data_IF_788282109970
#
_entry.id   IF_788282109970
#
_cell.length_a   1.000
_cell.length_b   1.000
_cell.length_c   1.000
_cell.angle_alpha   90.00
_cell.angle_beta   90.00
_cell.angle_gamma   90.00
#
_symmetry.space_group_name_H-M   'P 1'
#
loop_
_entity.id
_entity.type
_entity.pdbx_description
1 polymer ?
#
# COMPACT_ATOMS: atom_id res chain seq x y z
N UNK A 1 15.93 -18.87 4.63
CA UNK A 1 15.84 -18.87 6.10
C UNK A 1 14.32 -18.62 6.12
N UNK A 2 13.84 -18.86 7.06
CA UNK A 2 12.72 -19.30 7.85
C UNK A 2 12.36 -18.34 8.87
N UNK A 3 11.97 -16.73 8.84
CA UNK A 3 11.78 -15.49 9.54
C UNK A 3 10.00 -15.34 10.01
N UNK A 4 10.15 -16.26 10.86
CA UNK A 4 8.77 -16.38 12.03
C UNK A 4 8.54 -14.71 12.73
N UNK A 5 9.22 -14.42 13.21
CA UNK A 5 9.03 -13.07 13.00
C UNK A 5 7.95 -11.99 12.46
N UNK A 6 8.21 -12.27 11.17
CA UNK A 6 7.47 -11.35 10.10
C UNK A 6 6.06 -11.90 10.02
N UNK A 7 6.07 -12.91 10.48
CA UNK A 7 4.47 -13.70 10.40
C UNK A 7 3.17 -12.83 11.33
N UNK A 8 4.12 -11.71 12.45
CA UNK A 8 3.49 -10.65 12.87
C UNK A 8 2.59 -9.90 12.02
N UNK A 9 3.29 -9.48 11.03
CA UNK A 9 2.91 -8.41 9.69
C UNK A 9 1.75 -9.15 9.28
N UNK A 10 1.90 -10.29 9.06
CA UNK A 10 0.35 -11.03 8.08
C UNK A 10 -0.28 -11.69 9.04
N UNK A 11 -1.71 -11.12 9.14
CA UNK A 11 -2.75 -11.23 10.02
C UNK A 11 -4.17 -11.18 8.93
N UNK A 12 -5.14 -11.76 9.54
CA UNK A 12 -6.11 -11.87 9.37
C UNK A 12 -6.16 -11.91 7.41
N UNK A 13 -7.39 -11.30 6.98
CA UNK A 13 -7.18 -11.17 5.01
C UNK A 13 -5.79 -11.12 4.61
N UNK A 14 -4.96 -11.09 5.11
CA UNK A 14 -3.38 -11.01 4.67
C UNK A 14 -3.21 -12.46 4.12
N UNK A 15 -3.74 -13.64 4.14
CA UNK A 15 -3.86 -14.78 3.47
C UNK A 15 -3.86 -14.30 2.34
N UNK A 16 -4.97 -13.63 2.21
CA UNK A 16 -5.58 -13.52 0.73
C UNK A 16 -5.02 -12.90 -0.41
N UNK A 17 -4.01 -12.08 0.55
CA UNK A 17 -3.22 -10.69 -0.52
C UNK A 17 -2.02 -12.06 -0.95
N UNK A 18 -1.44 -12.61 -0.25
CA UNK A 18 -0.03 -13.29 -0.40
C UNK A 18 -0.32 -14.26 -0.91
N UNK A 19 -1.65 -15.12 -0.78
CA UNK A 19 -2.02 -16.45 -1.52
C UNK A 19 -2.00 -15.77 -3.01
N UNK A 20 -3.01 -15.12 -3.23
CA UNK A 20 -3.35 -14.66 -4.78
C UNK A 20 -2.01 -13.83 -5.62
N UNK A 21 -0.93 -13.19 -4.35
CA UNK A 21 0.27 -13.35 -5.39
C UNK A 21 1.03 -14.57 -5.93
N UNK A 22 0.97 -15.79 -4.74
CA UNK A 22 1.42 -16.83 -5.01
C UNK A 22 1.13 -17.56 -6.11
N UNK A 23 -0.49 -17.64 -5.99
CA UNK A 23 -1.12 -18.96 -6.53
C UNK A 23 -2.45 -18.36 -7.42
N UNK A 24 -1.91 -17.62 -7.47
CA UNK A 24 -3.36 -16.53 -8.14
C UNK A 24 -4.57 -16.25 -7.64
N UNK A 25 -5.57 -15.78 -8.76
CA UNK A 25 -6.84 -15.51 -8.13
C UNK A 25 -7.71 -17.14 -8.13
N UNK A 26 -7.68 -18.22 -8.98
CA UNK A 26 -8.18 -19.02 -9.13
C UNK A 26 -8.20 -20.00 -7.84
N UNK A 27 -7.56 -19.64 -7.17
CA UNK A 27 -7.16 -20.83 -5.61
C UNK A 27 -8.08 -20.32 -4.51
N UNK A 28 -8.28 -19.26 -4.53
CA UNK A 28 -9.64 -18.57 -3.60
C UNK A 28 -10.49 -18.23 -3.92
N UNK A 29 -11.69 -19.17 -2.98
CA UNK A 29 -13.16 -18.45 -3.09
C UNK A 29 -13.02 -17.05 -2.19
N UNK A 30 -13.99 -16.24 -2.93
CA UNK A 30 -14.18 -14.57 -3.04
C UNK A 30 -12.46 -13.93 -3.33
N UNK A 31 -11.42 -14.43 -4.26
CA UNK A 31 -10.52 -13.33 -4.33
C UNK A 31 -10.90 -12.28 -5.22
N UNK A 32 -12.38 -12.42 -5.66
CA UNK A 32 -12.47 -10.95 -6.43
C UNK A 32 -12.75 -10.33 -5.72
N UNK A 33 -12.87 -9.80 -4.37
CA UNK A 33 -13.38 -8.91 -3.40
C UNK A 33 -11.57 -8.00 -2.75
N UNK A 34 -10.69 -8.60 -3.41
CA UNK A 34 -9.23 -8.27 -3.09
C UNK A 34 -8.75 -7.52 -4.77
N UNK A 35 -8.41 -6.49 -4.63
CA UNK A 35 -8.29 -5.60 -5.83
C UNK A 35 -6.60 -6.12 -6.31
N UNK A 36 -6.31 -6.23 -7.78
CA UNK A 36 -5.05 -6.61 -8.48
C UNK A 36 -3.83 -6.42 -8.15
N UNK A 37 -3.54 -5.22 -7.62
CA UNK A 37 -2.47 -3.83 -7.74
C UNK A 37 -1.87 -4.70 -6.36
N UNK A 38 -2.08 -4.84 -5.56
CA UNK A 38 -1.11 -5.16 -4.42
C UNK A 38 -0.64 -6.26 -4.23
N UNK A 39 -1.51 -7.26 -4.61
CA UNK A 39 -0.80 -8.75 -4.95
C UNK A 39 0.13 -9.01 -5.89
N UNK A 40 -0.03 -8.06 -6.74
CA UNK A 40 1.01 -8.20 -8.10
C UNK A 40 2.32 -7.31 -7.68
N UNK A 41 2.48 -5.90 -6.84
CA UNK A 41 3.10 -5.93 -6.36
C UNK A 41 3.56 -6.34 -5.54
N UNK A 42 2.92 -7.33 -4.36
CA UNK A 42 4.26 -8.43 -4.38
C UNK A 42 4.67 -9.91 -4.83
N UNK A 43 4.21 -9.86 -5.80
CA UNK A 43 4.30 -11.12 -7.08
C UNK A 43 5.92 -10.46 -7.64
N UNK A 44 5.87 -9.17 -7.95
CA UNK A 44 6.76 -8.56 -8.29
C UNK A 44 8.37 -8.31 -7.37
N UNK A 45 7.74 -8.23 -6.28
CA UNK A 45 9.03 -7.64 -5.29
C UNK A 45 9.26 -9.37 -4.48
N UNK A 46 8.75 -9.97 -4.18
CA UNK A 46 9.40 -11.38 -3.42
C UNK A 46 10.15 -12.09 -4.02
N UNK A 47 10.64 -12.39 -5.19
CA UNK A 47 11.58 -12.94 -6.11
C UNK A 47 13.22 -11.77 -5.75
N UNK A 48 12.90 -10.28 -4.94
CA UNK A 48 14.17 -9.83 -4.81
C UNK A 48 14.61 -10.44 -3.42
N UNK A 49 14.68 -11.59 -2.97
CA UNK A 49 14.62 -12.02 -1.30
C UNK A 49 14.62 -13.75 -1.45
N UNK A 50 15.97 -14.19 -2.41
CA UNK A 50 15.81 -15.22 -2.95
C UNK A 50 16.21 -16.10 -1.65
N UNK A 51 16.55 -15.58 -0.82
CA UNK A 51 17.64 -16.32 0.77
C UNK A 51 16.48 -16.73 1.70
N UNK A 52 15.20 -15.88 1.41
CA UNK A 52 14.05 -16.31 2.56
C UNK A 52 13.57 -17.33 1.77
N UNK A 53 12.24 -18.16 2.65
CA UNK A 53 11.38 -19.05 2.57
C UNK A 53 10.16 -18.01 1.42
N UNK A 54 9.38 -18.70 0.39
CA UNK A 54 8.85 -18.08 -0.31
C UNK A 54 7.61 -16.80 1.11
N UNK A 55 7.50 -17.56 1.65
CA UNK A 55 5.97 -17.12 2.84
C UNK A 55 6.71 -15.95 3.03
N UNK A 56 7.63 -16.08 4.20
CA UNK A 56 8.86 -14.68 4.64
C UNK A 56 9.30 -13.58 3.82
N UNK A 57 9.69 -14.06 2.06
CA UNK A 57 10.37 -13.18 1.24
C UNK A 57 8.58 -12.24 0.99
N UNK A 58 7.35 -12.70 1.02
CA UNK A 58 6.29 -12.63 0.19
C UNK A 58 5.68 -11.10 1.48
N UNK A 59 5.77 -12.12 2.86
CA UNK A 59 5.51 -10.98 3.94
C UNK A 59 6.71 -9.42 3.86
N UNK A 60 7.93 -10.08 3.87
CA UNK A 60 8.96 -8.96 3.38
C UNK A 60 8.64 -7.79 2.15
N UNK A 61 8.37 -8.15 1.37
CA UNK A 61 8.03 -8.11 0.20
C UNK A 61 6.71 -6.87 0.01
N UNK A 62 5.78 -7.36 0.98
CA UNK A 62 4.26 -6.52 1.03
C UNK A 62 4.72 -5.19 1.91
N UNK A 63 5.03 -5.69 3.04
CA UNK A 63 5.61 -4.63 4.26
C UNK A 63 6.39 -3.85 3.71
N UNK A 64 7.48 -4.19 2.57
CA UNK A 64 8.12 -2.80 2.35
C UNK A 64 7.16 -1.89 1.45
N UNK A 65 6.76 -2.53 0.51
CA UNK A 65 5.65 -2.04 -0.81
C UNK A 65 4.91 -1.49 0.00
N UNK A 66 3.98 -1.68 1.50
CA UNK A 66 3.62 -0.85 1.60
C UNK A 66 4.62 0.34 2.37
N UNK A 67 5.58 0.43 3.05
CA UNK A 67 6.31 1.47 3.71
C UNK A 67 6.65 2.36 2.62
N UNK A 68 7.25 1.94 1.20
CA UNK A 68 7.01 3.04 0.05
C UNK A 68 5.93 3.65 -0.63
N UNK A 69 4.62 2.92 0.00
CA UNK A 69 3.90 3.24 -0.80
C UNK A 69 2.63 4.95 0.48
N UNK A 70 2.80 4.52 1.34
CA UNK A 70 3.09 5.62 2.75
C UNK A 70 3.93 6.77 2.69
N UNK A 71 4.85 6.50 2.12
CA UNK A 71 5.58 7.21 1.80
C UNK A 71 5.66 8.23 0.86
N UNK A 72 5.45 7.87 -0.42
CA UNK A 72 4.82 8.43 -1.60
C UNK A 72 3.42 9.02 -1.27
N UNK A 73 2.57 8.60 -0.77
CA UNK A 73 1.46 8.97 -0.14
C UNK A 73 1.68 9.91 0.29
N UNK A 74 2.11 10.10 1.64
CA UNK A 74 2.72 11.15 2.55
C UNK A 74 3.27 12.91 2.00
N UNK A 75 3.92 12.05 0.79
CA UNK A 75 4.51 13.50 -0.30
C UNK A 75 3.52 13.78 -0.77
N UNK A 76 2.30 13.50 -1.33
CA UNK A 76 0.89 14.00 -2.18
C UNK A 76 0.29 14.51 -1.13
N UNK A 77 -0.20 14.00 0.05
CA UNK A 77 -0.57 14.47 1.22
C UNK A 77 -0.13 15.69 1.17
N UNK A 78 1.02 15.90 1.40
CA UNK A 78 1.74 17.20 1.89
C UNK A 78 1.83 18.13 0.96
N UNK A 79 2.03 17.99 -0.26
CA UNK A 79 1.64 19.16 -1.46
C UNK A 79 0.58 19.30 -1.51
N UNK A 80 -0.77 18.65 -1.84
CA UNK A 80 -1.91 18.38 -2.02
C UNK A 80 -2.47 19.17 -0.62
N UNK A 81 -2.47 18.86 0.38
CA UNK A 81 -2.72 20.20 1.63
C UNK A 81 -2.13 21.23 1.85
N UNK A 82 -0.96 21.36 1.13
CA UNK A 82 -0.12 22.94 1.49
C UNK A 82 -0.34 23.70 -0.17
N UNK A 83 -1.09 23.39 -1.10
CA UNK A 83 -1.31 23.85 -1.46
C UNK A 83 -2.81 24.51 -1.60
N UNK A 84 -3.75 23.34 -0.39
CA UNK A 84 -5.03 24.29 -0.83
C UNK A 84 -5.20 24.59 0.18
N UNK A 85 -4.66 24.13 2.03
CA UNK A 85 -4.50 25.07 3.09
C UNK A 85 -3.54 25.27 3.57
N UNK A 86 -2.25 25.51 3.37
CA UNK A 86 -0.73 26.32 3.63
C UNK A 86 -0.01 24.98 4.04
N UNK A 87 1.29 25.58 4.59
CA UNK A 87 1.66 24.66 4.89
C UNK A 87 1.91 24.08 6.63
N UNK A 88 1.49 25.08 7.41
CA UNK A 88 0.93 24.68 8.58
C UNK A 88 -0.47 23.29 9.12
N UNK A 89 -1.31 23.41 8.17
CA UNK A 89 -2.54 22.28 8.08
C UNK A 89 -1.43 20.97 7.07
N UNK A 90 -0.59 21.23 6.06
CA UNK A 90 0.21 20.30 6.13
C UNK A 90 0.98 19.00 6.73
N UNK A 91 2.03 19.94 7.83
CA UNK A 91 2.46 19.58 8.80
C UNK A 91 1.55 18.91 9.94
N UNK A 92 0.66 19.39 10.10
CA UNK A 92 -0.15 18.42 10.63
C UNK A 92 -0.90 17.52 10.76
N UNK A 93 -1.17 17.86 8.89
CA UNK A 93 -1.96 16.39 8.45
C UNK A 93 -0.68 15.01 8.76
N UNK A 94 0.50 15.35 8.15
CA UNK A 94 1.54 14.25 8.49
C UNK A 94 1.66 14.08 9.66
N UNK A 95 1.81 14.90 10.64
CA UNK A 95 1.61 14.07 12.17
C UNK A 95 0.69 13.13 12.00
N UNK A 96 -0.53 13.78 12.09
CA UNK A 96 -1.77 13.02 12.72
C UNK A 96 -1.91 11.63 11.45
N UNK A 97 -1.25 11.47 10.05
CA UNK A 97 -1.04 10.23 9.61
C UNK A 97 -0.06 9.68 10.26
N UNK A 98 1.08 9.96 11.04
CA UNK A 98 2.22 9.52 11.02
C UNK A 98 1.72 9.34 12.81
N UNK A 99 0.96 9.82 13.81
CA UNK A 99 0.15 9.37 15.27
C UNK A 99 -0.96 8.37 15.18
N UNK A 100 -1.86 8.58 14.31
CA UNK A 100 -3.04 7.83 14.21
C UNK A 100 -3.00 6.98 14.44
N UNK A 101 -3.78 6.25 15.06
CA UNK A 101 -3.25 4.66 15.72
C UNK A 101 -4.24 3.49 14.31
N UNK A 102 -4.64 4.06 13.65
CA UNK A 102 -5.49 2.79 12.59
C UNK A 102 -4.36 2.92 11.59
N UNK A 103 -3.06 3.97 11.89
CA UNK A 103 -2.18 4.36 10.51
C UNK A 103 -1.28 2.56 10.60
N UNK A 104 -1.42 1.97 12.05
CA UNK A 104 -0.69 0.41 11.65
C UNK A 104 -1.01 -0.25 10.38
N UNK A 105 -2.33 -0.18 10.11
CA UNK A 105 -2.85 -0.80 9.05
C UNK A 105 -2.18 -0.44 7.58
N UNK A 106 -1.50 0.08 7.71
CA UNK A 106 -0.58 0.76 6.34
C UNK A 106 0.32 -0.29 6.51
N UNK A 107 0.91 -0.92 8.00
CA UNK A 107 2.13 -1.78 7.83
C UNK A 107 1.50 -3.38 7.71
N UNK A 108 0.51 -3.53 7.67
CA UNK A 108 -0.01 -4.76 8.02
C UNK A 108 -0.05 -5.13 6.30
N UNK A 109 0.02 -6.61 5.83
CA UNK A 109 0.11 -6.69 4.29
C UNK A 109 -1.35 -6.24 3.69
N UNK A 110 -2.15 -5.32 3.69
CA UNK A 110 -3.07 -5.18 3.14
C UNK A 110 -2.90 -4.01 2.16
N UNK A 111 -4.24 -3.53 1.55
CA UNK A 111 -3.98 -2.82 -0.03
C UNK A 111 -4.18 -1.24 0.75
N UNK A 112 -4.58 -1.06 2.10
CA UNK A 112 -5.08 0.34 2.33
C UNK A 112 -3.45 1.16 2.30
N UNK A 113 -2.80 1.23 2.02
CA UNK A 113 -1.41 2.06 2.07
C UNK A 113 -0.83 2.26 0.24
N UNK A 114 -1.66 1.31 -0.12
CA UNK A 114 -1.70 1.68 -1.83
C UNK A 114 -3.06 2.03 -2.41
N UNK A 115 -4.02 1.95 -1.62
CA UNK A 115 -4.87 2.94 -1.71
C UNK A 115 -5.27 4.37 -1.53
N UNK A 116 -4.31 4.86 0.06
CA UNK A 116 -4.29 5.84 0.20
C UNK A 116 -3.34 6.80 -0.59
N UNK A 117 -2.25 5.86 -1.18
CA UNK A 117 -1.46 6.53 -2.46
C UNK A 117 -2.04 7.07 -3.42
N UNK A 118 -2.71 6.04 -3.95
CA UNK A 118 -3.53 6.58 -5.35
C UNK A 118 -4.84 7.55 -5.09
N UNK A 119 -5.54 7.82 -4.05
CA UNK A 119 -6.12 8.60 -3.39
C UNK A 119 -5.61 10.07 -3.55
N UNK A 120 -4.22 10.12 -3.10
CA UNK A 120 -3.98 11.56 -2.51
C UNK A 120 -3.19 11.99 -4.11
N UNK A 121 -2.78 10.82 -4.86
CA UNK A 121 -1.73 11.18 -6.12
C UNK A 121 -3.34 11.34 -7.26
N UNK A 122 -4.06 10.70 -6.67
CA UNK A 122 -5.37 11.13 -7.92
C UNK A 122 -6.20 12.90 -7.41
N UNK A 123 -5.92 13.19 -6.22
CA UNK A 123 -6.37 14.46 -6.30
C UNK A 123 -5.33 15.70 -5.96
N UNK A 124 -4.07 15.38 -5.78
CA UNK A 124 -3.30 15.95 -6.19
C UNK A 124 -3.06 16.16 -8.27
N UNK A 125 -3.09 15.24 -8.65
CA UNK A 125 -3.06 15.70 -9.94
C UNK A 125 -4.19 16.18 -10.65
N UNK A 126 -5.56 16.19 -10.13
CA UNK A 126 -6.81 16.87 -10.05
C UNK A 126 -6.48 18.17 -9.97
N UNK A 127 -6.21 18.56 -8.41
CA UNK A 127 -5.99 19.77 -8.39
C UNK A 127 -4.86 20.93 -9.49
N UNK A 128 -4.02 20.11 -10.28
CA UNK A 128 -3.17 20.33 -11.47
C UNK A 128 -3.93 20.56 -12.46
N UNK A 129 -4.65 20.09 -12.67
CA UNK A 129 -6.16 20.12 -13.54
C UNK A 129 -5.51 19.19 -15.02
N UNK A 130 -5.15 17.91 -14.60
CA UNK A 130 -4.45 16.79 -15.22
C UNK A 130 -5.62 15.83 -15.31
N UNK A 131 -6.52 15.94 -15.57
CA UNK A 131 -7.85 15.31 -15.47
C UNK A 131 -7.45 13.56 -15.62
N UNK A 132 -6.97 13.25 -17.05
CA UNK A 132 -7.11 12.04 -17.39
C UNK A 132 -6.02 10.84 -16.09
N UNK A 133 -4.85 11.57 -15.76
CA UNK A 133 -3.94 10.99 -15.33
C UNK A 133 -4.68 10.80 -13.95
N UNK A 134 -5.32 11.99 -13.03
CA UNK A 134 -6.09 11.56 -11.79
C UNK A 134 -7.23 10.06 -11.92
N UNK A 135 -8.07 10.28 -13.18
CA UNK A 135 -9.19 9.63 -13.65
C UNK A 135 -8.43 7.83 -13.35
N UNK A 136 -7.33 7.91 -14.01
CA UNK A 136 -6.16 6.73 -14.54
C UNK A 136 -5.77 6.30 -12.69
N UNK A 137 -5.49 7.31 -12.09
CA UNK A 137 -4.94 6.87 -10.61
C UNK A 137 -6.21 6.38 -10.10
N UNK A 138 -7.05 7.38 -10.12
CA UNK A 138 -8.35 6.95 -8.73
C UNK A 138 -9.06 5.82 -9.36
N UNK A 139 -8.72 4.37 -10.80
CA UNK A 139 -9.21 3.72 -10.87
C UNK A 139 -8.89 2.55 -10.46
N UNK A 140 -7.06 3.03 -10.13
CA UNK A 140 -6.65 1.63 -9.75
C UNK A 140 -6.87 1.41 -8.15
#
# INVERSE_FOLDING_TARGET
MNLPVLYGLARWDSGYYLGIATDGYASFQHGYSFRPLFPLAIRALYPAFPWLDVRSAEVLAGFLWNLVAVGIAAFYLERLTKQLLGPAIASSTLLLLAVYPSTFFFTVIYSEATCILFIAASFYYLEKGRILLAGGLGFL
#
